data_IF_945227292861
#
_entry.id   IF_945227292861
#
_cell.length_a   1.000
_cell.length_b   1.000
_cell.length_c   1.000
_cell.angle_alpha   90.00
_cell.angle_beta   90.00
_cell.angle_gamma   90.00
#
_symmetry.space_group_name_H-M   'P 1'
#
loop_
_entity.id
_entity.type
_entity.pdbx_description
1 polymer ?
#
# COMPACT_ATOMS: atom_id res chain seq x y z
N UNK A 1 -4.30 -8.23 -5.62
CA UNK A 1 -5.50 -8.07 -5.33
C UNK A 1 -6.71 -8.35 -6.53
N UNK A 2 -5.63 -8.73 -7.87
CA UNK A 2 -6.79 -9.32 -9.25
C UNK A 2 -7.09 -8.05 -9.64
N UNK A 3 -6.32 -6.96 -9.88
CA UNK A 3 -6.79 -5.73 -10.82
C UNK A 3 -6.58 -5.93 -12.16
N UNK A 4 -5.07 -7.31 -12.41
CA UNK A 4 -4.79 -7.71 -13.17
C UNK A 4 -5.85 -8.28 -14.67
N UNK A 5 -6.93 -8.65 -14.05
CA UNK A 5 -7.66 -9.31 -14.84
C UNK A 5 -8.68 -8.25 -14.81
N UNK A 6 -8.17 -7.06 -15.02
CA UNK A 6 -8.96 -5.94 -15.77
C UNK A 6 -8.37 -5.28 -16.69
N UNK A 7 -7.43 -6.27 -16.99
CA UNK A 7 -5.82 -5.62 -18.14
C UNK A 7 -6.60 -6.90 -19.52
N UNK A 8 -6.76 -6.19 -20.30
CA UNK A 8 -6.62 -7.03 -22.07
C UNK A 8 -6.08 -7.43 -22.10
N UNK A 9 -5.26 -8.60 -23.24
CA UNK A 9 -4.27 -9.26 -23.76
C UNK A 9 -3.14 -9.57 -22.37
N UNK A 10 -3.31 -9.93 -21.44
CA UNK A 10 -2.71 -10.41 -20.25
C UNK A 10 -2.96 -11.77 -19.80
N UNK A 11 -2.17 -12.87 -19.38
CA UNK A 11 -2.05 -14.25 -19.32
C UNK A 11 -1.47 -13.99 -18.35
N UNK A 12 -1.57 -14.92 -16.94
CA UNK A 12 -1.00 -14.87 -15.67
C UNK A 12 -0.79 -16.61 -15.71
N UNK A 13 0.25 -16.98 -15.28
CA UNK A 13 0.45 -18.79 -14.76
C UNK A 13 1.34 -18.83 -13.43
N UNK A 14 1.53 -19.38 -12.81
CA UNK A 14 1.58 -20.35 -11.41
C UNK A 14 0.62 -20.10 -11.06
N UNK A 15 0.85 -19.94 -8.86
CA UNK A 15 -0.19 -19.46 -8.22
C UNK A 15 0.53 -18.79 -6.99
N UNK A 16 -0.23 -18.00 -6.55
CA UNK A 16 -0.41 -16.89 -5.48
C UNK A 16 -0.99 -17.29 -4.18
N UNK A 17 -0.60 -17.63 -3.45
CA UNK A 17 -0.89 -18.40 -1.76
C UNK A 17 -0.88 -17.22 -0.92
N UNK A 18 -2.51 -17.38 -0.44
CA UNK A 18 -2.60 -16.76 0.82
C UNK A 18 -2.90 -17.76 1.88
N UNK A 19 -2.02 -18.01 2.72
CA UNK A 19 -2.78 -19.14 3.57
C UNK A 19 -2.61 -20.55 2.79
N UNK A 20 -3.84 -21.09 2.92
CA UNK A 20 -3.81 -22.31 2.08
C UNK A 20 -4.78 -21.91 0.41
N UNK A 21 -4.95 -20.60 0.44
CA UNK A 21 -6.02 -19.94 -0.63
C UNK A 21 -5.10 -19.30 -1.61
N UNK A 22 -5.40 -20.38 -3.06
CA UNK A 22 -4.48 -19.65 -4.37
C UNK A 22 -5.90 -18.89 -4.79
N UNK A 23 -4.94 -17.35 -4.77
CA UNK A 23 -5.79 -16.29 -5.50
C UNK A 23 -6.23 -15.90 -6.60
N UNK A 24 -5.48 -16.73 -7.57
CA UNK A 24 -5.66 -16.54 -8.55
C UNK A 24 -6.39 -17.38 -9.35
N UNK A 25 -6.83 -18.84 -8.72
CA UNK A 25 -8.24 -19.32 -8.96
C UNK A 25 -9.23 -19.34 -8.17
N UNK A 26 -9.22 -18.42 -7.48
CA UNK A 26 -10.44 -17.78 -6.59
C UNK A 26 -11.66 -17.09 -7.28
N UNK A 27 -12.71 -17.63 -7.57
CA UNK A 27 -14.09 -17.41 -8.30
C UNK A 27 -14.45 -15.76 -8.32
N UNK A 28 -15.08 -15.17 -8.88
CA UNK A 28 -15.02 -13.51 -9.15
C UNK A 28 -15.99 -13.22 -7.94
N UNK A 29 -16.66 -13.67 -7.66
CA UNK A 29 -17.37 -13.62 -6.24
C UNK A 29 -17.08 -13.65 -4.94
N UNK A 30 -15.61 -13.94 -4.74
CA UNK A 30 -14.62 -14.10 -3.76
C UNK A 30 -13.69 -13.01 -4.08
N UNK A 31 -13.72 -11.64 -4.89
CA UNK A 31 -13.01 -11.18 -5.36
C UNK A 31 -13.20 -9.48 -4.10
N UNK A 32 -14.26 -9.85 -4.14
CA UNK A 32 -14.47 -9.02 -3.00
C UNK A 32 -14.23 -8.67 -1.45
N UNK A 33 -14.08 -9.81 -1.16
CA UNK A 33 -13.87 -10.37 -0.05
C UNK A 33 -11.95 -10.09 0.14
N UNK A 34 -11.44 -10.99 -0.87
CA UNK A 34 -10.02 -10.94 -1.06
C UNK A 34 -9.76 -9.21 -1.30
N UNK A 35 -10.39 -8.49 -1.78
CA UNK A 35 -9.55 -7.15 -2.15
C UNK A 35 -9.96 -6.52 -0.50
N UNK A 36 -10.79 -6.42 0.13
CA UNK A 36 -11.28 -6.41 1.52
C UNK A 36 -9.67 -6.63 2.19
N UNK A 37 -9.20 -7.95 2.19
CA UNK A 37 -8.24 -8.48 2.77
C UNK A 37 -6.78 -7.76 2.46
N UNK A 38 -6.86 -6.88 1.28
CA UNK A 38 -5.74 -6.75 0.81
C UNK A 38 -5.59 -5.34 0.33
N UNK A 39 -5.25 -4.56 1.09
CA UNK A 39 -5.03 -3.07 0.98
C UNK A 39 -4.41 -2.65 -0.46
N UNK A 40 -4.79 -1.46 -1.34
CA UNK A 40 -3.68 -0.76 -2.36
C UNK A 40 -3.37 0.17 -1.74
N UNK A 41 -2.17 0.82 -2.10
CA UNK A 41 -1.69 1.96 -2.24
C UNK A 41 -0.90 2.50 -3.34
N UNK A 42 -1.56 3.11 -4.28
CA UNK A 42 -1.17 3.05 -5.69
C UNK A 42 -0.08 4.28 -5.62
N UNK A 43 1.05 3.97 -6.67
CA UNK A 43 2.00 5.31 -7.17
C UNK A 43 1.54 7.26 -7.16
N UNK A 44 0.15 7.08 -7.89
CA UNK A 44 -0.44 8.22 -7.60
C UNK A 44 -1.53 7.95 -6.76
N UNK A 45 -2.03 8.63 -5.92
CA UNK A 45 -3.01 8.87 -4.90
C UNK A 45 -4.36 9.13 -6.08
N UNK A 46 -5.54 8.51 -5.18
CA UNK A 46 -6.69 8.15 -6.44
C UNK A 46 -7.53 8.98 -4.70
N UNK A 47 -7.86 9.45 -4.79
CA UNK A 47 -8.96 10.01 -3.79
C UNK A 47 -10.27 9.82 -4.70
N UNK A 48 -11.11 9.00 -4.23
CA UNK A 48 -12.94 9.10 -4.36
C UNK A 48 -13.33 10.52 -4.24
N UNK A 49 -14.16 11.00 -5.58
CA UNK A 49 -14.54 12.06 -6.16
C UNK A 49 -15.84 12.56 -4.66
N UNK A 50 -15.16 12.73 -3.51
CA UNK A 50 -16.37 12.56 -2.35
C UNK A 50 -15.69 12.99 -0.96
N UNK A 51 -16.21 13.43 0.09
CA UNK A 51 -15.85 14.18 1.00
C UNK A 51 -14.62 13.07 1.77
N UNK A 52 -13.91 13.65 2.83
CA UNK A 52 -12.48 13.22 3.31
C UNK A 52 -13.41 11.85 4.14
N UNK A 53 -14.21 12.54 4.66
CA UNK A 53 -14.92 11.25 5.63
C UNK A 53 -15.70 10.45 4.84
N UNK A 54 -15.77 10.35 3.85
CA UNK A 54 -16.63 9.36 3.01
C UNK A 54 -15.79 8.64 2.82
N UNK A 55 -14.15 9.32 2.24
CA UNK A 55 -13.29 8.24 1.82
C UNK A 55 -13.01 7.35 2.43
N UNK A 56 -12.91 7.34 3.58
CA UNK A 56 -11.98 6.99 4.84
C UNK A 56 -13.66 5.87 5.21
N UNK A 57 -14.64 6.40 4.98
CA UNK A 57 -15.87 5.45 5.24
C UNK A 57 -16.58 4.83 4.30
N UNK A 58 -16.23 4.62 3.13
CA UNK A 58 -16.30 3.96 1.53
C UNK A 58 -16.05 2.42 1.89
N UNK A 59 -14.84 2.28 2.07
CA UNK A 59 -14.70 0.69 2.00
C UNK A 59 -15.78 0.22 3.50
N UNK A 60 -15.67 0.32 4.63
CA UNK A 60 -16.98 0.17 5.48
C UNK A 60 -18.23 -0.12 5.43
N UNK A 61 -18.82 0.93 4.41
CA UNK A 61 -20.06 1.19 3.70
C UNK A 61 -20.37 -0.37 3.21
N UNK A 62 -19.43 -0.35 2.26
CA UNK A 62 -19.27 -1.54 0.82
C UNK A 62 -19.10 -3.18 1.62
N UNK A 63 -18.53 -3.36 2.76
CA UNK A 63 -18.31 -4.16 3.27
C UNK A 63 -19.38 -4.69 4.60
N UNK A 64 -20.32 -3.29 4.72
CA UNK A 64 -21.58 -3.44 6.06
C UNK A 64 -20.85 -3.77 7.27
N UNK A 65 -19.42 -3.06 7.50
CA UNK A 65 -18.84 -2.98 8.21
C UNK A 65 -19.26 -1.44 9.13
N UNK A 66 -19.37 -1.45 10.34
CA UNK A 66 -19.62 -0.28 11.81
C UNK A 66 -20.53 0.35 10.24
N UNK A 67 -21.89 -0.38 10.74
CA UNK A 67 -23.16 0.83 9.80
C UNK A 67 -23.83 1.51 10.68
N UNK A 68 -23.69 1.77 11.89
CA UNK A 68 -24.18 3.27 12.85
C UNK A 68 -22.88 4.12 12.65
N UNK A 69 -23.53 5.25 12.70
CA UNK A 69 -22.97 6.86 12.01
C UNK A 69 -22.12 6.69 13.27
N UNK A 70 -22.06 6.74 14.12
CA UNK A 70 -20.99 6.83 15.74
C UNK A 70 -20.17 5.91 15.21
N UNK A 71 -20.53 5.09 15.10
CA UNK A 71 -18.82 3.93 15.26
C UNK A 71 -17.93 3.93 13.84
N UNK A 72 -18.88 4.48 12.61
CA UNK A 72 -18.02 5.04 11.53
C UNK A 72 -17.63 6.09 11.31
N UNK A 73 -17.92 7.42 12.42
CA UNK A 73 -17.10 8.43 12.94
C UNK A 73 -15.66 7.80 13.94
N UNK A 74 -15.83 7.17 14.61
CA UNK A 74 -14.63 6.25 15.71
C UNK A 74 -13.40 5.83 14.94
N UNK A 75 -14.35 5.05 13.84
CA UNK A 75 -13.58 4.29 12.81
C UNK A 75 -12.48 5.46 11.79
N UNK A 76 -13.70 6.57 11.18
CA UNK A 76 -12.24 7.45 10.45
C UNK A 76 -11.51 8.13 11.53
N UNK A 77 -12.01 8.60 12.51
CA UNK A 77 -11.07 9.49 13.72
C UNK A 77 -10.09 8.81 13.64
N UNK A 78 -10.01 6.90 14.04
CA UNK A 78 -9.13 6.33 14.56
C UNK A 78 -7.82 6.14 13.38
N UNK A 79 -8.18 6.10 11.87
CA UNK A 79 -7.02 5.87 10.87
C UNK A 79 -6.82 7.35 10.32
N UNK A 80 -7.45 8.22 10.51
CA UNK A 80 -7.02 9.45 10.49
C UNK A 80 -6.02 9.71 11.15
N UNK A 81 -5.97 9.14 12.39
CA UNK A 81 -5.51 9.69 13.65
C UNK A 81 -3.87 8.63 13.19
N UNK A 82 -4.30 7.50 13.19
CA UNK A 82 -2.94 6.63 12.45
C UNK A 82 -2.43 7.01 11.69
N UNK A 83 -2.58 7.84 10.58
CA UNK A 83 -1.95 7.94 9.43
C UNK A 83 -1.44 9.53 9.42
N UNK A 84 -1.42 9.99 10.57
CA UNK A 84 -1.00 11.65 11.23
C UNK A 84 -1.52 12.84 10.02
N UNK A 85 -3.23 12.11 9.49
CA UNK A 85 -3.82 13.47 8.80
C UNK A 85 -5.07 14.10 9.83
N UNK A 86 -5.24 13.15 10.74
CA UNK A 86 -6.37 14.20 11.77
C UNK A 86 -6.23 15.61 12.21
N UNK A 87 -5.50 15.71 12.69
CA UNK A 87 -5.02 17.22 13.28
C UNK A 87 -5.28 18.23 11.89
N UNK A 88 -4.51 17.86 10.52
CA UNK A 88 -5.16 18.64 9.70
C UNK A 88 -6.27 19.02 9.18
N UNK A 89 -7.60 17.91 8.96
CA UNK A 89 -8.78 17.66 8.47
C UNK A 89 -9.84 17.19 9.54
N UNK A 90 -9.75 17.30 10.43
CA UNK A 90 -10.99 17.06 11.40
C UNK A 90 -11.61 18.51 11.31
N UNK A 91 -11.90 19.28 11.38
CA UNK A 91 -12.71 20.43 11.41
C UNK A 91 -13.15 20.69 9.88
N UNK A 92 -12.50 19.67 8.61
CA UNK A 92 -12.83 20.12 7.57
C UNK A 92 -13.45 18.40 6.52
N UNK A 93 -14.15 17.63 7.91
CA UNK A 93 -14.32 16.04 6.81
C UNK A 93 -14.81 16.06 5.94
N UNK A 94 -15.95 17.42 6.00
CA UNK A 94 -17.18 17.02 4.91
C UNK A 94 -16.31 17.82 3.34
N UNK A 95 -15.37 18.38 3.97
CA UNK A 95 -14.81 18.84 2.31
C UNK A 95 -14.36 17.54 1.41
N UNK A 96 -14.34 18.23 0.22
CA UNK A 96 -14.03 17.38 -1.03
C UNK A 96 -12.12 17.23 -0.92
N UNK A 97 -11.80 15.45 -0.70
CA UNK A 97 -10.82 14.96 -0.58
C UNK A 97 -9.86 15.40 -2.16
N UNK A 98 -10.39 16.04 -2.86
CA UNK A 98 -9.41 16.29 -3.92
C UNK A 98 -8.56 17.85 -3.95
N UNK A 99 -9.11 18.48 -2.57
CA UNK A 99 -8.84 19.87 -2.47
C UNK A 99 -7.24 19.40 -1.42
N UNK A 100 -7.08 18.41 -1.13
CA UNK A 100 -5.74 17.95 -0.18
C UNK A 100 -4.84 17.79 -1.27
N UNK A 101 -3.30 18.49 -0.59
CA UNK A 101 -2.40 18.10 -1.08
C UNK A 101 -2.52 16.81 -1.39
N UNK A 102 -1.43 16.36 -2.69
CA UNK A 102 -0.56 15.20 -2.91
C UNK A 102 -0.15 14.12 -1.75
N UNK A 103 0.71 14.54 -0.61
CA UNK A 103 0.91 13.75 0.32
C UNK A 103 -0.74 13.43 1.40
N UNK A 104 -1.18 14.45 1.60
CA UNK A 104 -2.14 14.53 2.29
C UNK A 104 -3.23 13.43 1.61
N UNK A 105 -3.31 13.77 0.28
CA UNK A 105 -3.78 12.54 -0.46
C UNK A 105 -3.64 10.96 -0.64
N UNK A 106 -2.08 10.80 -0.35
CA UNK A 106 -1.85 9.52 -0.23
C UNK A 106 -1.91 9.01 1.48
N UNK A 107 -1.98 9.96 2.02
CA UNK A 107 -2.04 9.67 3.63
C UNK A 107 -3.97 9.01 3.85
N UNK A 108 -4.39 9.82 2.56
CA UNK A 108 -5.79 9.89 2.62
C UNK A 108 -5.73 8.19 2.51
N UNK A 109 -5.69 7.93 1.13
CA UNK A 109 -5.84 6.42 0.58
C UNK A 109 -5.24 5.09 1.29
N UNK A 110 -4.09 5.79 2.28
CA UNK A 110 -3.65 4.60 3.21
C UNK A 110 -4.66 4.38 4.12
N UNK A 111 -5.47 5.39 5.00
CA UNK A 111 -6.04 5.47 5.93
C UNK A 111 -7.18 4.53 5.39
N UNK A 112 -8.37 5.44 3.91
CA UNK A 112 -9.52 4.27 3.26
C UNK A 112 -8.58 2.66 3.19
N UNK A 113 -7.27 2.48 3.50
CA UNK A 113 -7.09 0.98 2.91
C UNK A 113 -7.34 0.40 4.28
N UNK A 114 -6.58 0.94 5.70
CA UNK A 114 -6.99 0.44 6.76
C UNK A 114 -7.87 0.51 7.44
N UNK A 115 -9.48 1.10 6.65
CA UNK A 115 -10.27 1.23 7.35
C UNK A 115 -11.36 -0.03 7.45
N UNK A 116 -10.36 -0.87 6.46
CA UNK A 116 -11.46 -2.31 6.05
C UNK A 116 -10.43 -3.35 6.78
N UNK A 117 -9.55 -3.30 8.07
CA UNK A 117 -8.60 -3.93 8.60
C UNK A 117 -7.94 -5.35 7.45
N UNK A 118 -7.33 -4.26 6.59
CA UNK A 118 -6.88 -5.86 5.67
C UNK A 118 -5.65 -6.42 6.68
N UNK A 119 -5.27 -7.66 6.04
CA UNK A 119 -4.41 -8.80 6.17
C UNK A 119 -3.20 -8.09 5.97
N UNK A 120 -3.04 -7.75 4.52
CA UNK A 120 -2.01 -6.98 3.79
C UNK A 120 -2.16 -5.69 3.10
N UNK A 121 -1.06 -4.59 3.12
CA UNK A 121 -0.91 -4.18 2.13
C UNK A 121 -0.07 -3.78 1.38
N UNK A 122 -0.64 -3.56 -0.51
CA UNK A 122 0.55 -3.75 -1.33
C UNK A 122 0.45 -2.40 -1.72
N UNK A 123 2.09 -1.57 -1.48
CA UNK A 123 2.53 0.00 -1.66
C UNK A 123 3.25 -0.09 -3.00
N UNK A 124 2.70 0.31 -4.09
CA UNK A 124 3.40 0.33 -5.59
C UNK A 124 3.91 1.81 -5.34
N UNK A 125 5.25 1.90 -5.01
CA UNK A 125 6.34 3.37 -5.40
C UNK A 125 5.44 4.38 -4.67
N UNK A 126 4.75 3.75 -3.73
CA UNK A 126 3.57 5.18 -2.87
C UNK A 126 4.43 6.27 -2.26
N UNK A 127 5.00 6.68 -2.89
CA UNK A 127 5.82 8.22 -2.27
C UNK A 127 6.68 8.25 -3.40
N UNK A 128 6.63 7.83 -4.78
CA UNK A 128 7.48 8.91 -5.99
C UNK A 128 7.17 9.74 -6.12
N UNK A 129 5.95 10.45 -6.22
CA UNK A 129 4.99 11.80 -6.76
C UNK A 129 5.13 12.35 -5.46
N UNK A 130 5.62 12.38 -4.32
CA UNK A 130 5.95 13.21 -3.25
C UNK A 130 7.12 14.07 -3.58
N UNK A 131 6.90 15.27 -2.78
CA UNK A 131 7.68 15.92 -2.15
C UNK A 131 8.47 15.12 -0.95
N UNK A 132 10.01 15.68 -1.04
CA UNK A 132 10.89 14.71 0.59
C UNK A 132 10.36 15.43 1.39
N UNK A 133 9.64 15.93 1.74
CA UNK A 133 9.07 15.73 3.61
C UNK A 133 7.78 15.20 3.65
N UNK A 134 7.32 15.08 2.50
CA UNK A 134 5.79 13.85 2.71
C UNK A 134 6.37 12.33 2.25
N UNK A 135 7.10 12.57 1.63
CA UNK A 135 7.63 10.96 1.43
C UNK A 135 8.68 10.53 2.44
N UNK A 136 9.16 11.37 3.35
CA UNK A 136 9.76 10.81 4.81
C UNK A 136 8.76 10.45 5.87
N UNK A 137 7.42 11.47 5.87
CA UNK A 137 6.18 11.46 6.66
C UNK A 137 5.60 9.57 5.87
N UNK A 138 5.55 9.40 4.93
CA UNK A 138 4.90 8.15 4.47
C UNK A 138 5.30 7.32 4.63
N UNK A 139 7.22 7.05 4.56
CA UNK A 139 7.84 6.21 4.65
C UNK A 139 7.64 5.78 5.92
N UNK A 140 7.60 7.19 7.22
CA UNK A 140 7.83 6.48 8.90
C UNK A 140 6.41 5.85 8.99
N UNK A 141 5.57 6.14 8.23
CA UNK A 141 4.09 5.69 8.36
C UNK A 141 4.04 3.64 8.55
N UNK A 142 4.70 3.96 6.65
CA UNK A 142 5.18 2.37 6.71
C UNK A 142 6.29 1.33 8.02
N UNK A 143 6.90 2.19 8.16
CA UNK A 143 7.88 1.79 9.23
C UNK A 143 6.86 1.16 10.36
N UNK A 144 6.21 2.27 11.00
CA UNK A 144 5.17 2.07 12.12
C UNK A 144 3.95 0.78 11.48
N UNK A 145 3.55 0.68 10.63
CA UNK A 145 2.90 0.05 10.23
C UNK A 145 2.51 -1.36 9.79
N UNK A 146 4.30 -1.82 9.99
CA UNK A 146 4.83 -2.93 9.48
C UNK A 146 4.67 -3.88 10.83
N UNK A 147 4.25 -3.22 12.05
CA UNK A 147 4.60 -3.49 13.02
C UNK A 147 3.37 -4.78 13.17
N UNK A 148 2.03 -4.09 12.43
CA UNK A 148 0.82 -5.07 12.56
C UNK A 148 0.60 -5.19 11.37
N UNK A 149 0.54 -5.34 10.08
CA UNK A 149 0.71 -5.52 8.94
C UNK A 149 1.04 -5.68 8.11
N UNK A 150 1.14 -6.97 7.25
CA UNK A 150 1.81 -7.70 6.07
C UNK A 150 2.44 -6.53 5.00
N UNK A 151 3.18 -5.99 4.51
CA UNK A 151 3.34 -4.78 3.58
C UNK A 151 4.18 -5.35 2.48
N UNK A 152 3.94 -5.44 2.04
CA UNK A 152 4.47 -5.71 0.20
C UNK A 152 4.77 -4.67 -0.66
N UNK A 153 5.93 -3.70 -0.78
CA UNK A 153 6.27 -2.63 -1.16
C UNK A 153 7.17 -3.07 -2.36
N UNK A 154 6.38 -2.27 -3.58
CA UNK A 154 7.51 -2.01 -4.94
C UNK A 154 7.94 -0.58 -4.76
N UNK A 155 9.10 -0.57 -4.82
CA UNK A 155 10.58 0.83 -4.99
C UNK A 155 11.67 0.45 -6.18
N UNK A 156 12.10 1.47 -6.54
CA UNK A 156 13.14 1.71 -7.29
C UNK A 156 14.10 2.61 -6.55
N UNK A 157 14.06 3.00 -5.23
CA UNK A 157 14.60 3.57 -4.39
C UNK A 157 15.23 2.72 -3.02
N UNK A 158 16.47 2.73 -3.23
CA UNK A 158 17.46 1.72 -2.24
C UNK A 158 17.10 2.59 -1.25
N UNK A 159 17.55 3.39 -1.23
CA UNK A 159 17.36 4.24 0.42
C UNK A 159 16.25 3.90 1.20
N UNK A 160 14.95 3.70 0.19
CA UNK A 160 13.38 3.48 0.87
C UNK A 160 13.45 1.83 1.28
N UNK A 161 13.84 1.14 0.62
CA UNK A 161 13.88 -0.47 0.45
C UNK A 161 14.94 -0.81 1.98
N UNK A 162 16.38 0.02 2.15
CA UNK A 162 16.92 -0.30 3.43
C UNK A 162 16.45 -0.10 4.82
N UNK A 163 15.47 1.51 4.63
CA UNK A 163 14.88 1.69 5.96
C UNK A 163 13.72 0.75 6.17
N UNK A 164 12.61 0.33 5.22
CA UNK A 164 12.04 -0.33 5.58
C UNK A 164 11.74 -1.82 5.34
N UNK A 165 12.71 -2.52 4.80
CA UNK A 165 12.31 -4.02 4.04
C UNK A 165 13.44 -4.08 5.56
N UNK A 166 12.03 -5.81 5.76
CA UNK A 166 12.76 -6.79 6.81
C UNK A 166 13.17 -8.24 5.75
N UNK A 167 12.37 -8.30 4.61
CA UNK A 167 12.62 -9.06 3.34
C UNK A 167 12.84 -8.28 2.13
N UNK A 168 13.78 -8.61 1.13
CA UNK A 168 14.42 -8.22 -0.46
C UNK A 168 13.29 -8.88 -1.46
N UNK A 169 13.55 -8.77 -2.51
CA UNK A 169 13.31 -9.03 -3.52
C UNK A 169 13.46 -8.30 -4.54
N UNK A 170 15.12 -8.65 -5.23
CA UNK A 170 15.35 -7.97 -6.45
C UNK A 170 15.05 -8.55 -7.98
N UNK A 171 14.06 -7.61 -8.72
CA UNK A 171 13.76 -8.16 -10.38
C UNK A 171 14.60 -7.29 -10.81
N UNK A 172 14.64 -7.88 -11.90
CA UNK A 172 15.40 -7.11 -13.18
C UNK A 172 14.87 -7.89 -14.27
N UNK A 173 14.62 -6.91 -15.35
CA UNK A 173 13.51 -7.33 -16.52
C UNK A 173 12.86 -8.50 -16.39
N UNK A 174 11.87 -8.83 -15.48
CA UNK A 174 10.82 -9.84 -15.26
C UNK A 174 11.39 -10.67 -14.76
N UNK A 175 12.37 -10.74 -14.43
CA UNK A 175 13.27 -12.48 -13.32
C UNK A 175 13.66 -11.86 -12.08
N UNK A 176 13.52 -12.87 -11.06
CA UNK A 176 13.78 -12.42 -9.68
C UNK A 176 15.30 -13.22 -9.84
N UNK A 177 16.00 -12.00 -9.27
CA UNK A 177 17.39 -12.45 -9.29
C UNK A 177 17.77 -12.52 -7.87
N UNK A 178 17.54 -11.90 -7.42
CA UNK A 178 17.99 -12.20 -5.70
C UNK A 178 16.57 -12.18 -4.59
N UNK A 179 16.63 -13.21 -3.50
CA UNK A 179 16.13 -12.54 -2.47
C UNK A 179 16.14 -13.53 -1.27
N UNK A 180 16.14 -12.67 -0.29
CA UNK A 180 16.53 -12.95 1.00
C UNK A 180 16.08 -11.78 2.15
N UNK A 181 16.56 -11.85 3.10
CA UNK A 181 16.50 -10.89 4.38
C UNK A 181 17.40 -9.83 3.76
N UNK A 182 16.81 -8.26 4.16
CA UNK A 182 17.18 -6.99 3.33
C UNK A 182 18.77 -6.90 3.54
N UNK A 183 19.11 -7.16 5.12
CA UNK A 183 20.21 -6.63 5.74
C UNK A 183 21.29 -7.65 4.95
N UNK A 184 21.07 -8.96 4.25
CA UNK A 184 21.88 -9.93 3.80
C UNK A 184 21.84 -9.34 2.26
N UNK A 185 20.83 -9.01 1.83
CA UNK A 185 20.66 -8.79 -0.16
C UNK A 185 21.13 -7.46 -0.17
N UNK A 186 21.10 -6.23 0.82
CA UNK A 186 21.51 -5.20 0.71
C UNK A 186 23.03 -4.84 1.54
N UNK A 187 23.74 -5.87 1.89
CA UNK A 187 24.76 -5.55 2.35
C UNK A 187 26.08 -6.40 2.11
N UNK A 188 25.18 -7.80 1.60
CA UNK A 188 26.37 -8.85 1.34
C UNK A 188 25.65 -9.46 0.04
N UNK A 189 25.44 -9.03 -1.13
CA UNK A 189 24.58 -9.68 -1.87
C UNK A 189 25.05 -10.93 -2.73
N UNK A 190 24.61 -12.10 -3.29
CA UNK A 190 25.30 -13.07 -3.51
C UNK A 190 25.65 -12.87 -4.86
N UNK A 191 24.74 -12.33 -5.71
CA UNK A 191 24.33 -12.04 -7.52
C UNK A 191 25.32 -11.13 -7.65
N UNK A 192 25.93 -11.14 -8.81
CA UNK A 192 26.93 -10.03 -9.32
C UNK A 192 25.70 -9.20 -9.59
N UNK A 193 24.67 -9.16 -10.43
CA UNK A 193 23.39 -8.30 -10.81
C UNK A 193 23.39 -7.82 -9.80
N UNK A 194 22.96 -7.82 -8.57
CA UNK A 194 22.51 -6.97 -7.28
C UNK A 194 23.84 -6.42 -6.88
N UNK A 195 24.79 -6.99 -6.65
CA UNK A 195 26.38 -6.06 -6.48
C UNK A 195 26.44 -4.88 -7.37
N UNK A 196 26.23 -5.17 -8.95
CA UNK A 196 26.20 -3.79 -9.73
C UNK A 196 25.10 -3.04 -9.93
N UNK A 197 23.91 -2.92 -9.53
CA UNK A 197 22.94 -2.79 -8.77
C UNK A 197 23.07 -1.74 -8.00
N UNK A 198 23.32 -1.85 -6.83
CA UNK A 198 24.02 -1.82 -5.53
C UNK A 198 25.28 -0.79 -5.27
N UNK A 199 25.90 -0.87 -6.36
CA UNK A 199 27.28 0.11 -6.36
C UNK A 199 26.83 1.11 -7.81
N UNK A 200 25.39 1.32 -7.39
CA UNK A 200 25.11 2.11 -8.78
C UNK A 200 25.78 2.21 -11.02
N UNK A 201 26.31 0.64 -10.79
CA UNK A 201 26.81 0.58 -11.81
C UNK A 201 25.88 0.50 -13.11
N UNK A 202 24.26 0.80 -12.64
CA UNK A 202 23.55 0.80 -13.71
C UNK A 202 22.69 2.11 -14.02
N UNK A 203 23.29 2.96 -13.81
CA UNK A 203 22.32 4.54 -14.02
C UNK A 203 23.27 4.88 -16.09
#
# INVERSE_FOLDING_TARGET
NRLIDNVDDTSIGGRIMIGVQDILSAPYRDLIELRRRIGLVPQRPCPLPMSIFDNVAYGCRIHGMHTRKKELAEVVERYLTEVGLWDEVKDRLQSSAQRLSIGQQQRLCLARSLAVEPDFILADEATSALDPVSSKTVEDLFVKLKEKYSIIMVTHTLRQALRIADHAVFLYLGEVIETGDAKKVFGSPEEELTRKYLSGVFS
#
